data_IF_230695002557
#
_entry.id   IF_230695002557
#
_cell.length_a   1.000
_cell.length_b   1.000
_cell.length_c   1.000
_cell.angle_alpha   90.00
_cell.angle_beta   90.00
_cell.angle_gamma   90.00
#
_symmetry.space_group_name_H-M   'P 1'
#
loop_
_entity.id
_entity.type
_entity.pdbx_description
1 polymer ?
#
# COMPACT_ATOMS: atom_id res chain seq x y z
N UNK A 1 -9.86 -8.23 -5.09
CA UNK A 1 -9.25 -7.06 -4.13
C UNK A 1 -10.30 -5.71 -4.21
N UNK A 2 -10.85 -5.34 -5.88
CA UNK A 2 -10.92 -4.31 -6.29
C UNK A 2 -12.60 -3.80 -5.63
N UNK A 3 -13.16 -4.84 -5.64
CA UNK A 3 -14.70 -4.27 -4.52
C UNK A 3 -14.07 -3.93 -3.30
N UNK A 4 -12.95 -4.37 -2.49
CA UNK A 4 -12.68 -4.35 -1.61
C UNK A 4 -13.01 -2.76 -0.48
N UNK A 5 -12.53 -2.01 -1.41
CA UNK A 5 -12.49 -0.55 -0.83
C UNK A 5 -13.90 -0.04 -1.04
N UNK A 6 -14.64 -0.30 -1.27
CA UNK A 6 -16.30 0.37 -1.55
C UNK A 6 -17.04 -0.42 -0.80
N UNK A 7 -16.23 -1.99 -0.11
CA UNK A 7 -17.39 -2.17 1.25
C UNK A 7 -16.60 -1.59 2.03
N UNK A 8 -15.42 -1.50 2.59
CA UNK A 8 -14.46 -1.25 3.55
C UNK A 8 -15.24 0.13 4.02
N UNK A 9 -15.15 1.20 3.08
CA UNK A 9 -15.56 2.43 2.74
C UNK A 9 -17.23 2.21 3.18
N UNK A 10 -17.85 2.01 2.75
CA UNK A 10 -19.49 1.78 3.15
C UNK A 10 -19.74 1.15 4.65
N UNK A 11 -18.47 0.40 4.97
CA UNK A 11 -18.29 -0.05 6.69
C UNK A 11 -17.91 1.16 7.72
N UNK A 12 -16.40 1.73 7.39
CA UNK A 12 -16.22 2.83 8.05
C UNK A 12 -17.56 3.69 8.34
N UNK A 13 -17.95 4.64 6.99
CA UNK A 13 -18.75 5.74 6.43
C UNK A 13 -20.14 5.17 7.54
N UNK A 14 -20.54 3.92 7.76
CA UNK A 14 -21.45 3.96 8.48
C UNK A 14 -21.79 3.40 9.98
N UNK A 15 -20.86 2.11 9.79
CA UNK A 15 -20.71 1.98 11.64
C UNK A 15 -19.78 2.11 12.31
N UNK A 16 -18.64 2.54 12.07
CA UNK A 16 -17.02 3.22 12.97
C UNK A 16 -16.78 4.10 12.63
N UNK A 17 -15.71 4.36 13.40
CA UNK A 17 -14.90 5.47 12.98
C UNK A 17 -13.67 5.15 12.13
N UNK A 18 -13.10 5.67 11.02
CA UNK A 18 -12.91 5.44 9.83
C UNK A 18 -11.36 4.80 10.18
N UNK A 19 -10.46 5.58 11.33
CA UNK A 19 -9.52 5.61 12.09
C UNK A 19 -9.09 3.82 12.84
N UNK A 20 -10.59 3.12 13.26
CA UNK A 20 -10.56 2.15 14.02
C UNK A 20 -10.47 0.95 13.14
N UNK A 21 -11.19 1.46 11.69
CA UNK A 21 -11.48 0.21 10.47
C UNK A 21 -9.94 0.38 9.62
N UNK A 22 -9.39 1.37 9.81
CA UNK A 22 -8.04 1.31 9.28
C UNK A 22 -7.17 0.19 9.76
N UNK A 23 -6.70 0.68 11.69
CA UNK A 23 -6.04 -0.22 12.52
C UNK A 23 -6.46 -1.33 12.68
N UNK A 24 -7.64 -1.92 12.21
CA UNK A 24 -7.86 -3.21 12.11
C UNK A 24 -7.27 -4.07 10.98
N UNK A 25 -7.89 -3.29 9.73
CA UNK A 25 -7.39 -3.59 8.39
C UNK A 25 -5.75 -3.79 8.38
N UNK A 26 -5.08 -3.04 9.00
CA UNK A 26 -3.49 -2.58 8.50
C UNK A 26 -2.74 -4.23 10.01
N UNK A 27 -3.22 -3.80 11.37
CA UNK A 27 -3.02 -4.84 11.97
C UNK A 27 -3.18 -6.77 11.11
N UNK A 28 -4.65 -6.37 10.51
CA UNK A 28 -4.97 -8.19 10.19
C UNK A 28 -3.82 -8.42 8.77
N UNK A 29 -4.08 -7.32 7.90
CA UNK A 29 -2.64 -7.36 6.82
C UNK A 29 -1.72 -8.13 7.26
N UNK A 30 -0.50 -7.05 8.41
CA UNK A 30 0.18 -7.31 8.94
C UNK A 30 0.38 -8.70 9.61
N UNK A 31 -0.22 -9.27 10.33
CA UNK A 31 -0.54 -10.34 10.97
C UNK A 31 -0.54 -11.50 9.73
N UNK A 32 -1.25 -11.30 8.52
CA UNK A 32 -1.32 -12.06 7.75
C UNK A 32 0.06 -12.11 6.70
N UNK A 33 0.58 -11.25 6.61
CA UNK A 33 2.21 -11.16 5.95
C UNK A 33 2.93 -11.88 6.92
N UNK A 34 2.80 -11.60 8.20
CA UNK A 34 4.38 -12.67 8.96
C UNK A 34 3.66 -14.04 8.53
N UNK A 35 2.75 -14.77 8.53
CA UNK A 35 1.81 -15.92 8.33
C UNK A 35 2.68 -15.74 7.04
N UNK A 36 2.23 -15.70 6.03
CA UNK A 36 2.64 -15.94 4.55
C UNK A 36 4.41 -16.00 4.82
N UNK A 37 5.17 -15.06 5.05
CA UNK A 37 6.77 -15.37 5.36
C UNK A 37 7.28 -16.37 6.02
N UNK A 38 6.12 -17.47 7.11
CA UNK A 38 6.97 -18.81 7.17
C UNK A 38 5.87 -19.90 6.13
N UNK A 39 5.20 -19.32 5.29
CA UNK A 39 4.63 -20.69 4.30
C UNK A 39 5.99 -21.09 3.02
N UNK A 40 5.81 -22.34 2.86
CA UNK A 40 6.79 -23.18 2.05
C UNK A 40 6.09 -23.77 0.60
N UNK A 41 5.20 -23.70 0.73
CA UNK A 41 3.94 -23.77 0.11
C UNK A 41 3.54 -23.20 -0.87
N UNK A 42 3.22 -22.97 -2.15
CA UNK A 42 2.93 -22.28 -3.41
C UNK A 42 1.88 -21.89 -2.97
N UNK A 43 0.61 -22.78 -2.50
CA UNK A 43 -1.31 -22.51 -2.74
C UNK A 43 -0.97 -22.13 -1.29
N UNK A 44 -0.36 -21.98 -0.17
CA UNK A 44 -0.60 -21.60 0.97
C UNK A 44 -0.44 -19.99 0.68
N UNK A 45 1.09 -19.50 0.23
CA UNK A 45 1.32 -18.32 -0.04
C UNK A 45 0.23 -17.78 -1.27
N UNK A 46 0.17 -18.28 -2.16
CA UNK A 46 -0.79 -17.54 -3.04
C UNK A 46 -2.21 -16.79 -2.18
N UNK A 47 -2.93 -17.89 -1.53
CA UNK A 47 -4.06 -17.76 -0.95
C UNK A 47 -4.02 -16.52 0.04
N UNK A 48 -3.11 -16.79 0.95
CA UNK A 48 -2.54 -15.80 2.17
C UNK A 48 -2.32 -14.44 1.17
N UNK A 49 -1.27 -14.49 0.24
CA UNK A 49 -1.39 -13.41 -0.44
C UNK A 49 -2.61 -12.35 -1.01
N UNK A 50 -3.30 -13.28 -1.45
CA UNK A 50 -4.81 -12.88 -2.04
C UNK A 50 -5.62 -11.91 -0.71
N UNK A 51 -5.74 -13.21 0.40
CA UNK A 51 -6.60 -12.47 1.92
C UNK A 51 -5.84 -11.27 1.81
N UNK A 52 -4.41 -11.34 1.68
CA UNK A 52 -3.74 -9.75 2.13
C UNK A 52 -4.29 -8.81 1.57
N UNK A 53 -4.00 -8.91 0.19
CA UNK A 53 -4.51 -7.69 -1.19
C UNK A 53 -5.89 -7.07 -0.93
N UNK A 54 -7.07 -8.04 -0.25
CA UNK A 54 -8.63 -7.65 0.22
C UNK A 54 -8.49 -6.87 1.20
N UNK A 55 -7.34 -7.04 2.18
CA UNK A 55 -7.14 -6.31 3.31
C UNK A 55 -6.60 -5.13 2.94
N UNK A 56 -5.60 -5.19 1.69
CA UNK A 56 -4.95 -3.70 2.15
C UNK A 56 -5.40 -3.01 0.70
N UNK A 57 -5.93 -3.31 0.06
CA UNK A 57 -6.73 -1.89 -0.71
C UNK A 57 -7.35 -1.48 -0.39
N UNK A 58 -8.31 -1.27 0.75
CA UNK A 58 -8.84 -0.47 1.46
C UNK A 58 -8.52 0.58 2.44
N UNK A 59 -7.06 0.16 2.70
CA UNK A 59 -6.51 0.99 3.89
C UNK A 59 -6.00 2.30 2.78
N UNK A 60 -5.41 2.35 1.49
CA UNK A 60 -5.37 3.12 0.86
C UNK A 60 -6.22 4.60 1.02
N UNK A 61 -7.49 3.85 0.55
CA UNK A 61 -8.99 5.10 0.43
C UNK A 61 -9.08 4.99 1.96
N UNK A 62 -8.96 4.69 2.72
CA UNK A 62 -9.58 4.89 3.84
C UNK A 62 -8.18 6.00 4.81
N UNK A 63 -7.20 6.15 4.17
CA UNK A 63 -5.99 6.79 4.74
C UNK A 63 -6.22 7.96 4.48
N UNK A 64 -6.33 8.49 3.08
CA UNK A 64 -6.84 9.34 2.32
C UNK A 64 -7.70 9.75 2.70
N UNK A 65 -9.07 9.14 2.81
CA UNK A 65 -10.37 9.93 3.99
C UNK A 65 -10.04 10.44 5.28
N UNK A 66 -9.54 10.15 5.98
CA UNK A 66 -8.40 10.60 7.33
C UNK A 66 -7.52 11.75 6.79
N UNK A 67 -7.44 11.78 6.08
CA UNK A 67 -6.27 12.91 5.46
C UNK A 67 -7.14 14.03 5.48
N UNK A 68 -8.29 13.83 4.32
CA UNK A 68 -9.13 14.43 3.98
C UNK A 68 -10.37 15.56 4.90
N UNK A 69 -10.27 14.83 5.98
CA UNK A 69 -11.21 15.34 6.94
C UNK A 69 -10.45 16.10 8.02
N UNK A 70 -9.17 16.13 7.69
CA UNK A 70 -8.39 16.66 9.00
C UNK A 70 -7.41 18.04 8.25
N UNK A 71 -7.59 17.89 6.91
CA UNK A 71 -6.66 19.25 6.22
C UNK A 71 -7.93 19.88 6.01
N UNK A 72 -7.31 21.51 6.04
CA UNK A 72 -8.17 22.70 5.94
C UNK A 72 -8.23 22.85 4.02
N UNK A 73 -7.00 22.85 3.51
CA UNK A 73 -7.09 23.33 2.30
C UNK A 73 -6.65 22.10 1.26
N UNK A 74 -6.85 21.61 0.87
CA UNK A 74 -6.71 19.82 -0.04
C UNK A 74 -6.06 20.27 -0.84
N UNK A 75 -6.16 21.00 -1.58
CA UNK A 75 -5.11 21.14 -2.89
C UNK A 75 -3.76 21.70 -2.80
N UNK A 76 -3.51 22.46 -1.11
CA UNK A 76 -1.74 22.55 -0.60
C UNK A 76 -1.01 22.03 0.13
N UNK A 77 -1.99 21.04 0.90
CA UNK A 77 -1.89 20.56 2.36
C UNK A 77 -1.44 19.00 1.87
N UNK A 78 -2.79 18.14 0.76
CA UNK A 78 -2.54 17.26 0.76
C UNK A 78 -1.36 16.51 -0.28
N UNK A 79 -0.83 17.17 -1.26
CA UNK A 79 0.45 17.44 -1.69
C UNK A 79 1.66 16.64 -1.07
N UNK A 80 1.54 17.76 0.05
CA UNK A 80 2.68 17.72 0.79
C UNK A 80 2.89 17.02 1.58
N UNK A 81 1.66 16.17 1.80
CA UNK A 81 1.17 14.80 3.26
C UNK A 81 1.72 13.69 2.42
N UNK A 82 1.36 13.73 1.12
CA UNK A 82 1.38 12.45 -0.08
C UNK A 82 2.63 12.48 -0.29
N UNK A 83 3.71 13.24 -0.58
CA UNK A 83 5.43 13.23 -1.05
C UNK A 83 5.72 12.82 0.57
N UNK A 84 5.51 12.38 1.38
CA UNK A 84 6.35 11.77 2.87
C UNK A 84 6.12 9.88 2.72
N UNK A 85 4.90 9.85 1.33
CA UNK A 85 4.32 8.23 1.71
C UNK A 85 5.49 7.91 0.50
N UNK A 86 6.04 8.78 -0.64
CA UNK A 86 6.84 8.25 -1.64
C UNK A 86 8.46 7.96 -0.70
N UNK A 87 8.62 9.52 0.05
CA UNK A 87 10.08 9.14 0.88
C UNK A 87 10.12 7.82 1.82
N UNK A 88 8.85 7.41 2.15
CA UNK A 88 9.01 5.98 2.89
C UNK A 88 9.10 5.01 1.63
N UNK A 89 8.47 5.15 0.85
CA UNK A 89 8.71 4.10 -0.34
C UNK A 89 10.32 3.75 -0.60
N UNK A 90 10.94 5.03 -0.72
CA UNK A 90 11.96 4.78 -1.52
C UNK A 90 13.23 4.75 -0.52
N UNK A 91 12.57 5.35 1.05
CA UNK A 91 13.99 4.63 2.28
C UNK A 91 13.49 3.22 2.74
N UNK A 92 12.27 2.59 2.58
CA UNK A 92 11.81 1.19 2.55
C UNK A 92 12.92 0.54 1.65
N UNK A 93 12.88 0.88 0.14
CA UNK A 93 13.28 0.09 -1.07
C UNK A 93 14.89 0.23 -0.91
N UNK A 94 15.60 1.24 -0.46
CA UNK A 94 17.26 1.51 -0.67
C UNK A 94 17.47 0.91 0.63
N UNK A 95 17.27 0.84 2.16
CA UNK A 95 17.51 0.84 3.08
C UNK A 95 17.86 -0.91 3.86
N UNK A 96 16.52 -1.44 3.60
CA UNK A 96 16.20 -3.22 3.77
C UNK A 96 17.21 -3.59 2.81
N UNK A 97 17.21 -3.56 1.43
CA UNK A 97 18.40 -4.56 0.51
C UNK A 97 19.65 -4.15 1.10
N UNK A 98 20.07 -3.11 1.29
CA UNK A 98 21.44 -2.36 1.93
C UNK A 98 22.15 -3.02 3.06
N UNK A 99 21.04 -2.88 4.10
CA UNK A 99 21.16 -3.16 5.71
C UNK A 99 21.11 -5.12 5.69
N UNK A 100 20.12 -5.89 4.87
CA UNK A 100 19.59 -7.05 5.21
C UNK A 100 20.56 -8.21 3.87
N UNK A 101 20.34 -7.60 2.85
CA UNK A 101 20.84 -8.30 1.58
C UNK A 101 21.62 -8.82 1.38
N UNK A 102 22.68 -7.20 1.68
CA UNK A 102 24.20 -6.78 1.18
C UNK A 102 25.09 -6.69 2.20
N UNK A 103 26.35 -7.02 1.91
CA UNK A 103 27.78 -7.26 2.95
C UNK A 103 28.97 -6.74 2.84
N UNK A 104 29.48 -6.52 2.98
CA UNK A 104 30.37 -5.23 2.79
C UNK A 104 30.19 -4.23 1.67
N UNK A 105 29.64 -3.15 2.10
CA UNK A 105 29.27 -2.06 2.05
C UNK A 105 29.88 -1.21 0.95
N UNK A 106 30.28 -0.71 -0.13
CA UNK A 106 31.15 -0.15 -0.19
C UNK A 106 30.47 1.09 -1.26
N UNK A 107 30.93 2.86 -0.42
CA UNK A 107 29.87 3.77 -0.97
C UNK A 107 30.55 4.17 -2.36
N UNK A 108 29.83 4.58 -3.35
CA UNK A 108 30.84 5.35 -4.50
C UNK A 108 29.75 6.79 -5.03
N UNK A 109 30.45 7.89 -5.49
CA UNK A 109 30.14 8.74 -5.94
C UNK A 109 29.03 8.73 -7.13
N UNK A 110 29.17 7.60 -8.18
CA UNK A 110 27.79 7.17 -9.18
C UNK A 110 26.56 6.62 -8.23
N UNK A 111 25.50 6.56 -9.21
CA UNK A 111 24.66 5.31 -8.38
C UNK A 111 25.26 4.33 -9.43
N UNK A 112 24.73 3.53 -8.78
CA UNK A 112 23.77 3.27 -7.50
C UNK A 112 24.37 3.68 -6.08
N UNK A 113 25.47 4.39 -6.01
CA UNK A 113 25.78 5.11 -4.71
C UNK A 113 26.26 4.53 -3.78
N UNK A 114 25.75 2.99 -3.21
CA UNK A 114 26.02 1.89 -2.35
C UNK A 114 25.96 0.45 -3.33
N UNK A 115 27.30 -0.01 -3.02
CA UNK A 115 27.37 -1.52 -3.88
C UNK A 115 27.74 -2.34 -2.50
N UNK A 116 27.55 -3.47 -2.35
CA UNK A 116 27.75 -4.82 -2.09
C UNK A 116 27.55 -6.25 -2.08
N UNK A 117 28.37 -6.94 -1.69
CA UNK A 117 27.96 -8.35 -2.02
C UNK A 117 27.28 -9.00 -1.58
N UNK A 118 26.65 -9.57 -2.78
CA UNK A 118 24.84 -10.33 -1.81
C UNK A 118 25.19 -11.56 -0.80
N UNK A 119 24.14 -11.67 -0.03
CA UNK A 119 24.70 -12.93 1.11
C UNK A 119 24.32 -14.02 0.74
N UNK A 120 24.83 -14.93 0.67
CA UNK A 120 24.93 -16.30 0.71
C UNK A 120 23.26 -17.16 0.74
N UNK A 121 22.32 -16.37 1.49
CA UNK A 121 21.41 -17.27 1.59
C UNK A 121 20.01 -15.59 1.66
N UNK A 122 20.25 -15.55 0.30
CA UNK A 122 19.04 -14.32 -0.04
C UNK A 122 17.59 -14.78 0.08
N UNK A 123 17.40 -16.02 -0.42
CA UNK A 123 15.99 -16.41 -0.45
C UNK A 123 15.78 -16.36 0.81
N UNK A 124 16.03 -17.13 1.68
CA UNK A 124 15.63 -17.24 3.26
C UNK A 124 15.66 -15.70 4.00
N UNK A 125 16.65 -14.69 3.77
CA UNK A 125 16.87 -13.19 4.38
C UNK A 125 15.13 -12.49 3.34
N UNK A 126 14.93 -12.93 1.81
CA UNK A 126 13.83 -11.94 1.45
C UNK A 126 12.15 -12.54 2.37
N UNK A 127 12.35 -13.60 3.25
CA UNK A 127 11.41 -13.94 3.36
C UNK A 127 11.31 -13.02 5.06
N UNK A 128 11.96 -12.54 5.39
CA UNK A 128 12.02 -11.26 6.51
C UNK A 128 11.91 -10.06 5.80
N UNK A 129 12.02 -10.21 4.91
CA UNK A 129 10.97 -8.50 4.78
C UNK A 129 9.90 -8.55 4.45
N UNK A 130 8.90 -9.95 4.39
CA UNK A 130 7.64 -10.01 4.77
C UNK A 130 7.15 -10.08 6.67
N UNK A 131 8.00 -10.17 7.24
CA UNK A 131 8.33 -10.04 8.40
C UNK A 131 8.45 -8.80 8.94
N UNK A 132 9.30 -8.82 8.28
CA UNK A 132 9.50 -6.73 9.06
C UNK A 132 8.27 -6.34 8.60
N UNK A 133 7.63 -6.32 7.53
CA UNK A 133 6.65 -5.31 7.05
C UNK A 133 5.64 -5.86 7.88
N UNK A 134 5.45 -6.88 8.33
CA UNK A 134 4.52 -7.44 9.25
C UNK A 134 4.44 -6.91 10.38
N UNK A 135 5.73 -6.74 10.99
CA UNK A 135 5.70 -6.10 12.36
C UNK A 135 5.59 -4.32 12.34
N UNK A 136 6.43 -3.57 10.91
CA UNK A 136 5.59 -2.44 11.19
C UNK A 136 4.24 -2.31 10.89
N UNK A 137 3.73 -2.81 10.42
CA UNK A 137 2.39 -2.88 10.09
C UNK A 137 1.50 -2.71 11.18
N UNK A 138 1.82 -3.90 12.18
CA UNK A 138 1.05 -4.19 12.82
C UNK A 138 1.27 -2.72 14.21
N UNK A 139 2.92 -2.34 14.58
CA UNK A 139 2.90 -1.19 14.77
C UNK A 139 2.51 -0.04 14.00
N UNK A 140 2.13 0.33 13.07
CA UNK A 140 1.35 1.57 12.55
C UNK A 140 0.10 1.10 13.04
N UNK A 141 -0.67 0.07 12.80
CA UNK A 141 -1.66 -0.16 13.58
C UNK A 141 -2.09 0.09 14.53
N UNK A 142 -1.65 -0.25 15.40
CA UNK A 142 -1.41 0.11 16.97
C UNK A 142 -1.40 1.86 17.15
N UNK A 143 -0.96 2.70 16.36
CA UNK A 143 -0.65 4.06 16.15
C UNK A 143 -1.74 4.17 15.41
N UNK A 144 -2.57 3.87 14.73
CA UNK A 144 -3.46 4.63 14.06
C UNK A 144 -4.50 4.25 14.90
N UNK A 145 -4.72 3.72 16.59
CA UNK A 145 -5.43 4.12 17.31
C UNK A 145 -5.74 5.41 18.05
N UNK A 146 -4.51 6.06 17.81
CA UNK A 146 -4.05 7.60 18.49
C UNK A 146 -4.37 8.82 17.54
N UNK A 147 -4.91 7.92 16.49
CA UNK A 147 -5.27 9.41 15.50
C UNK A 147 -6.43 10.11 15.37
N UNK A 148 -6.64 11.34 15.25
CA UNK A 148 -7.91 12.08 15.50
C UNK A 148 -9.37 11.59 15.05
N UNK A 149 -10.29 11.21 15.88
CA UNK A 149 -11.46 10.32 15.71
C UNK A 149 -11.96 10.77 14.34
N UNK A 150 -12.80 10.20 13.57
CA UNK A 150 -13.22 10.23 12.37
C UNK A 150 -14.31 9.73 12.46
N UNK A 151 -15.36 10.67 12.79
CA UNK A 151 -17.04 9.98 13.16
C UNK A 151 -17.40 9.42 12.13
N UNK A 152 -18.14 8.11 11.87
CA UNK A 152 -18.95 7.83 10.97
C UNK A 152 -20.28 9.19 10.19
N UNK A 153 -20.52 9.25 9.22
CA UNK A 153 -21.14 10.48 8.63
C UNK A 153 -22.47 10.02 8.36
N UNK A 154 -23.64 9.01 8.75
CA UNK A 154 -24.80 8.25 9.01
C UNK A 154 -25.54 8.99 8.37
N UNK A 155 -25.50 10.28 8.53
CA UNK A 155 -26.87 10.79 7.60
C UNK A 155 -26.51 11.32 6.13
N UNK A 156 -25.17 11.75 5.73
CA UNK A 156 -24.71 11.44 4.56
C UNK A 156 -24.49 10.46 3.92
N UNK A 157 -24.59 9.19 4.25
CA UNK A 157 -24.34 7.91 3.56
C UNK A 157 -25.89 8.02 2.63
N UNK A 158 -25.65 7.75 1.18
CA UNK A 158 -26.90 7.53 0.19
C UNK A 158 -26.38 6.38 0.23
N UNK A 159 -27.66 5.00 0.00
CA UNK A 159 -27.41 3.39 0.01
C UNK A 159 -26.93 3.07 -1.55
N UNK A 160 -26.63 3.75 -2.16
CA UNK A 160 -26.16 3.48 -3.60
C UNK A 160 -24.76 4.34 -3.89
N UNK A 161 -24.42 5.05 -3.36
CA UNK A 161 -22.96 5.64 -3.80
C UNK A 161 -22.13 5.52 -4.71
N UNK A 162 -22.25 4.41 -4.98
CA UNK A 162 -21.40 3.52 -6.10
C UNK A 162 -22.15 3.72 -7.36
N UNK A 163 -23.85 4.00 -7.38
CA UNK A 163 -24.49 4.13 -8.33
C UNK A 163 -24.16 5.63 -8.83
N UNK A 164 -24.05 6.22 -8.07
CA UNK A 164 -23.82 7.93 -8.50
C UNK A 164 -22.55 7.93 -9.41
N UNK A 165 -21.45 7.27 -8.54
CA UNK A 165 -19.96 7.12 -9.09
C UNK A 165 -20.20 6.82 -10.63
N UNK A 166 -20.67 5.79 -11.20
CA UNK A 166 -21.19 5.20 -12.31
C UNK A 166 -21.73 6.29 -13.48
N UNK A 167 -22.62 7.11 -12.82
CA UNK A 167 -23.39 8.46 -13.44
C UNK A 167 -22.09 9.34 -13.63
N UNK A 168 -21.17 9.45 -13.24
CA UNK A 168 -19.52 10.54 -13.31
C UNK A 168 -19.25 9.86 -14.68
N UNK A 169 -19.29 8.82 -15.25
CA UNK A 169 -18.52 8.36 -16.34
C UNK A 169 -19.38 8.97 -17.56
N UNK A 170 -20.89 9.60 -17.29
CA UNK A 170 -21.37 10.32 -18.57
C UNK A 170 -20.62 11.47 -18.63
N UNK A 171 -19.82 12.07 -17.68
CA UNK A 171 -19.01 13.54 -17.91
C UNK A 171 -17.80 12.71 -18.94
N UNK A 172 -17.71 13.26 -19.91
CA UNK A 172 -16.30 13.04 -20.98
C UNK A 172 -15.15 13.51 -19.98
N UNK A 173 -14.93 14.66 -19.48
CA UNK A 173 -13.71 14.81 -18.86
C UNK A 173 -13.19 13.83 -17.76
N UNK A 174 -14.46 13.10 -16.72
CA UNK A 174 -14.23 12.19 -15.74
C UNK A 174 -13.84 10.95 -16.42
N UNK A 175 -14.68 10.18 -17.70
CA UNK A 175 -14.28 8.95 -18.77
C UNK A 175 -12.79 9.29 -18.82
N UNK A 176 -12.14 10.33 -19.79
CA UNK A 176 -11.10 10.67 -20.43
C UNK A 176 -10.07 10.62 -18.77
N UNK A 177 -10.31 10.85 -17.86
CA UNK A 177 -9.15 10.73 -16.59
C UNK A 177 -9.54 9.60 -16.24
N UNK A 178 -10.70 8.61 -15.90
CA UNK A 178 -10.39 7.26 -15.62
C UNK A 178 -9.67 6.09 -16.63
N UNK A 179 -9.81 6.15 -18.15
CA UNK A 179 -9.57 5.68 -19.37
C UNK A 179 -7.47 6.12 -18.72
N UNK A 180 -7.30 7.65 -18.86
CA UNK A 180 -5.64 7.51 -18.82
C UNK A 180 -5.23 7.03 -17.55
N UNK A 181 -6.14 7.23 -16.51
CA UNK A 181 -5.27 6.51 -15.11
C UNK A 181 -5.17 4.95 -15.16
N UNK A 182 -6.35 4.55 -15.81
CA UNK A 182 -6.39 3.15 -16.24
C UNK A 182 -4.82 2.60 -17.11
N UNK A 183 -4.84 3.58 -18.37
CA UNK A 183 -3.45 2.97 -18.95
C UNK A 183 -2.34 3.46 -18.12
N UNK A 184 -2.34 4.28 -17.38
CA UNK A 184 -0.89 4.80 -16.99
C UNK A 184 -1.00 3.54 -16.03
N UNK A 185 -1.56 2.63 -15.19
CA UNK A 185 -1.52 2.00 -14.30
C UNK A 185 -1.01 0.72 -15.04
N UNK A 186 -2.04 0.73 -16.19
CA UNK A 186 -1.17 -0.86 -16.60
C UNK A 186 0.00 -0.64 -17.37
N UNK A 187 0.62 0.41 -17.79
CA UNK A 187 2.14 0.21 -18.57
C UNK A 187 2.78 0.32 -17.36
N UNK A 188 2.84 0.81 -16.00
CA UNK A 188 3.31 0.99 -14.79
C UNK A 188 3.25 -0.39 -14.23
N UNK A 189 2.44 -1.07 -14.19
CA UNK A 189 2.61 -2.53 -13.67
C UNK A 189 3.36 -3.42 -14.57
N UNK A 190 3.11 -3.45 -15.56
CA UNK A 190 4.48 -3.98 -17.02
C UNK A 190 5.81 -3.43 -16.63
N UNK A 191 5.83 -2.15 -16.37
CA UNK A 191 7.21 -2.18 -15.87
C UNK A 191 8.00 -2.73 -14.84
N UNK A 192 7.17 -2.90 -13.65
CA UNK A 192 7.50 -3.37 -12.71
C UNK A 192 7.61 -4.67 -12.15
N UNK A 193 6.59 -5.60 -13.54
CA UNK A 193 6.99 -7.03 -13.42
C UNK A 193 8.63 -7.44 -14.25
N UNK A 194 8.37 -6.63 -15.27
CA UNK A 194 9.39 -6.81 -16.50
C UNK A 194 10.81 -6.30 -16.45
N UNK A 195 10.87 -5.11 -15.35
CA UNK A 195 12.35 -4.70 -15.28
C UNK A 195 13.50 -5.32 -14.29
N UNK A 196 13.00 -6.19 -13.42
CA UNK A 196 13.41 -6.82 -12.51
C UNK A 196 14.47 -8.35 -13.80
N UNK A 197 13.25 -9.33 -14.38
CA UNK A 197 13.98 -9.72 -15.14
C UNK A 197 14.78 -9.57 -16.47
N UNK A 198 14.53 -8.20 -16.92
CA UNK A 198 15.28 -7.62 -17.76
C UNK A 198 16.75 -7.70 -17.68
N UNK A 199 17.09 -6.53 -16.21
CA UNK A 199 18.07 -5.97 -15.68
C UNK A 199 18.45 -7.60 -15.52
N UNK A 200 18.01 -8.32 -14.90
CA UNK A 200 19.59 -10.00 -14.46
C UNK A 200 19.62 -10.56 -16.17
N UNK A 201 19.23 -10.17 -16.78
CA UNK A 201 19.14 -10.70 -18.09
C UNK A 201 20.48 -9.87 -19.02
N UNK A 202 20.66 -8.74 -18.72
CA UNK A 202 21.97 -7.49 -19.35
C UNK A 202 22.63 -8.20 -18.79
N UNK A 203 23.01 -8.58 -17.46
CA UNK A 203 23.97 -8.10 -16.82
C UNK A 203 23.70 -7.83 -14.87
#
# INVERSE_FOLDING_TARGET
>A
AIASPFIAGQIADRYFNTEKVLAFLVIAGGTIKWITALQTGYMEWLILSIIYSVLYMPTLALSNSITFSHINNQENDFPRIRVWGTVGWIASSWLFPMIWLQTNLEFQILPPFVVGNEVSNVTSRLADALKFSGIISIVYGMYCFLLPQTPPKRDAVENLAFKKAFQLFRLPSFSVLVISSLLVSIIHQIYFLQAGPFLSHIG
#
